data_IF_735943010585
#
_entry.id   IF_735943010585
#
_cell.length_a   1.000
_cell.length_b   1.000
_cell.length_c   1.000
_cell.angle_alpha   90.00
_cell.angle_beta   90.00
_cell.angle_gamma   90.00
#
_symmetry.space_group_name_H-M   'P 1'
#
loop_
_entity.id
_entity.type
_entity.pdbx_description
1 polymer ?
#
# COMPACT_ATOMS: atom_id res chain seq x y z
N UNK A 1 58.11 25.58 57.45
CA UNK A 1 57.27 26.65 56.55
C UNK A 1 57.86 26.62 55.95
N UNK A 2 57.74 26.92 54.42
CA UNK A 2 58.28 27.48 52.95
C UNK A 2 57.51 28.15 52.62
N UNK A 3 57.42 29.21 51.70
CA UNK A 3 56.40 30.00 51.27
C UNK A 3 56.29 29.32 49.73
N UNK A 4 55.06 29.05 48.98
CA UNK A 4 55.12 28.48 47.99
C UNK A 4 54.27 30.20 47.04
N UNK A 5 55.15 30.06 45.90
CA UNK A 5 54.80 31.14 44.52
C UNK A 5 54.14 30.94 43.61
N UNK A 6 53.27 31.86 43.49
CA UNK A 6 52.30 31.55 42.81
C UNK A 6 52.63 31.86 40.93
N UNK A 7 52.87 31.20 40.05
CA UNK A 7 52.92 31.83 38.49
C UNK A 7 51.88 31.51 37.89
N UNK A 8 51.33 32.61 37.26
CA UNK A 8 50.54 33.21 36.13
C UNK A 8 50.59 32.42 34.80
N UNK A 9 49.70 31.81 34.47
CA UNK A 9 50.19 31.37 32.95
C UNK A 9 49.07 31.87 32.09
N UNK A 10 49.72 33.07 31.05
CA UNK A 10 48.21 33.87 30.47
C UNK A 10 48.09 32.62 28.78
N UNK A 11 47.21 32.30 28.84
CA UNK A 11 46.41 31.84 27.73
C UNK A 11 45.62 32.66 26.62
N UNK A 12 46.47 32.16 25.68
CA UNK A 12 45.93 32.54 23.90
C UNK A 12 44.66 32.19 23.59
N UNK A 13 44.03 33.09 23.30
CA UNK A 13 42.63 32.55 22.73
C UNK A 13 42.99 32.57 21.21
N UNK A 14 42.40 31.65 20.26
CA UNK A 14 42.65 30.85 18.80
C UNK A 14 40.95 30.55 19.01
N UNK A 15 40.22 31.93 17.91
CA UNK A 15 39.27 31.57 17.62
C UNK A 15 38.96 30.81 16.71
N UNK A 16 38.16 29.49 17.03
CA UNK A 16 37.75 28.64 16.06
C UNK A 16 36.02 29.10 15.65
N UNK A 17 36.23 29.49 14.36
CA UNK A 17 34.38 29.75 13.81
C UNK A 17 34.12 27.99 13.98
N UNK A 18 32.81 28.29 14.47
CA UNK A 18 31.84 27.09 14.91
C UNK A 18 30.98 27.05 13.58
N UNK A 19 30.84 25.60 12.89
CA UNK A 19 29.93 25.54 11.74
C UNK A 19 28.46 25.92 12.20
N UNK A 20 28.16 26.81 11.13
CA UNK A 20 26.47 27.37 11.40
C UNK A 20 25.47 26.25 11.50
N UNK A 21 24.76 25.50 12.45
CA UNK A 21 23.64 24.64 12.91
C UNK A 21 23.00 25.18 12.21
N UNK A 22 22.49 24.71 10.55
CA UNK A 22 21.10 25.28 9.65
C UNK A 22 19.83 24.28 10.81
N UNK A 23 19.45 24.86 11.47
CA UNK A 23 17.95 24.54 12.10
C UNK A 23 17.20 24.09 10.75
N UNK A 24 16.79 22.85 11.16
CA UNK A 24 16.05 22.62 10.34
C UNK A 24 14.05 23.01 10.55
N UNK A 25 13.65 23.84 9.33
CA UNK A 25 12.33 24.01 9.48
C UNK A 25 11.96 22.94 10.24
N UNK A 26 10.45 23.70 11.29
CA UNK A 26 10.11 22.59 11.92
C UNK A 26 8.67 22.10 10.64
N UNK A 27 8.83 20.35 10.89
CA UNK A 27 8.68 19.30 9.60
C UNK A 27 6.83 19.31 10.31
N UNK A 28 5.71 19.58 9.92
CA UNK A 28 4.82 19.73 10.76
C UNK A 28 4.18 18.37 11.22
N UNK A 29 3.92 18.10 12.53
CA UNK A 29 3.76 17.32 13.51
C UNK A 29 3.23 15.99 12.77
N UNK A 30 3.90 15.16 13.34
CA UNK A 30 3.93 13.79 12.25
C UNK A 30 2.62 13.13 12.75
N UNK A 31 1.86 13.09 12.19
CA UNK A 31 0.25 12.44 12.28
C UNK A 31 0.86 11.68 13.66
N UNK A 32 -0.17 11.06 14.16
CA UNK A 32 -0.32 9.84 15.33
C UNK A 32 -0.12 8.99 14.78
N UNK A 33 0.84 7.58 15.14
CA UNK A 33 1.26 6.49 14.72
C UNK A 33 0.05 5.90 14.95
N UNK A 34 -0.13 5.55 13.29
CA UNK A 34 -1.76 4.68 13.03
C UNK A 34 -1.62 3.08 13.62
N UNK A 35 -2.07 3.03 14.85
CA UNK A 35 -2.09 1.24 14.95
C UNK A 35 -2.05 0.64 13.99
N UNK A 36 -1.43 -0.70 13.94
CA UNK A 36 -1.40 -1.78 13.48
C UNK A 36 -1.59 -3.07 14.22
N UNK A 37 -2.87 -3.31 14.20
CA UNK A 37 -3.54 -4.35 14.17
C UNK A 37 -3.95 -5.59 13.72
N UNK A 38 -2.95 -6.59 14.03
CA UNK A 38 -2.16 -8.10 13.22
C UNK A 38 -3.21 -9.25 14.42
N UNK A 39 -3.24 -10.48 13.29
CA UNK A 39 -4.22 -11.51 14.09
C UNK A 39 -3.20 -12.29 13.01
N UNK A 40 -2.64 -13.46 14.07
CA UNK A 40 -1.76 -14.94 13.83
C UNK A 40 -2.10 -15.68 12.98
N UNK A 41 -3.92 -15.90 13.33
CA UNK A 41 -4.39 -17.05 13.12
C UNK A 41 -5.15 -16.82 12.16
N UNK A 42 -6.28 -17.50 11.67
CA UNK A 42 -7.41 -17.42 10.80
C UNK A 42 -8.63 -17.22 11.65
N UNK A 43 -9.92 -16.34 11.77
CA UNK A 43 -11.12 -16.41 12.21
C UNK A 43 -11.49 -17.90 12.23
N UNK A 44 -11.98 -18.78 13.93
CA UNK A 44 -12.63 -20.09 13.53
C UNK A 44 -14.52 -19.71 13.61
N UNK A 45 -14.77 -21.19 13.72
CA UNK A 45 -16.44 -21.08 13.78
C UNK A 45 -16.91 -22.55 13.07
N UNK A 46 -18.33 -23.37 13.47
CA UNK A 46 -18.53 -24.23 12.71
C UNK A 46 -18.76 -23.86 11.57
N UNK A 47 -18.99 -24.93 10.85
CA UNK A 47 -19.04 -24.90 9.22
C UNK A 47 -20.59 -25.05 8.96
N UNK A 48 -21.37 -23.93 8.25
CA UNK A 48 -22.91 -23.64 8.09
C UNK A 48 -22.82 -24.45 6.57
N UNK A 49 -24.27 -25.17 6.31
CA UNK A 49 -24.91 -25.18 5.15
C UNK A 49 -24.80 -24.30 4.20
N UNK A 50 -24.48 -24.54 2.96
CA UNK A 50 -24.55 -23.77 1.82
C UNK A 50 -25.61 -24.50 1.19
N UNK A 51 -26.30 -23.49 0.68
CA UNK A 51 -27.93 -23.34 0.24
C UNK A 51 -28.04 -23.84 -1.16
N UNK A 52 -26.72 -24.35 -1.68
CA UNK A 52 -26.64 -24.78 -3.69
C UNK A 52 -26.03 -26.34 -3.27
N UNK A 53 -26.49 -27.26 -4.07
CA UNK A 53 -26.38 -28.52 -4.10
C UNK A 53 -24.50 -28.35 -4.96
N UNK A 54 -24.99 -27.12 -5.93
CA UNK A 54 -23.62 -27.06 -7.32
C UNK A 54 -22.19 -26.47 -6.34
N UNK A 55 -22.64 -25.52 -5.37
CA UNK A 55 -21.59 -24.95 -4.32
C UNK A 55 -20.87 -25.83 -3.51
N UNK A 56 -21.49 -27.16 -3.36
CA UNK A 56 -21.12 -28.20 -2.68
C UNK A 56 -19.85 -29.29 -3.24
N UNK A 57 -20.15 -29.17 -4.15
CA UNK A 57 -19.46 -29.62 -5.58
C UNK A 57 -18.32 -29.07 -5.72
N UNK A 58 -18.45 -27.87 -6.33
CA UNK A 58 -17.37 -26.99 -6.01
C UNK A 58 -16.60 -26.88 -5.72
N UNK A 59 -16.71 -26.30 -3.92
CA UNK A 59 -16.19 -26.43 -2.92
C UNK A 59 -15.43 -27.73 -2.42
N UNK A 60 -15.91 -28.77 -2.72
CA UNK A 60 -15.01 -29.89 -2.22
C UNK A 60 -14.34 -30.11 -3.99
N UNK A 61 -14.16 -30.11 -4.62
CA UNK A 61 -13.73 -30.86 -6.16
C UNK A 61 -12.64 -29.37 -6.32
N UNK A 62 -12.64 -28.12 -5.71
CA UNK A 62 -11.86 -26.96 -6.45
C UNK A 62 -11.15 -26.14 -5.41
N UNK A 63 -10.14 -26.20 -5.59
CA UNK A 63 -9.04 -25.55 -4.65
C UNK A 63 -9.34 -23.74 -3.92
N UNK A 64 -9.67 -23.15 -3.21
CA UNK A 64 -9.83 -21.88 -3.05
C UNK A 64 -8.88 -20.95 -3.51
N UNK A 65 -9.50 -20.37 -4.22
CA UNK A 65 -9.11 -19.04 -4.67
C UNK A 65 -9.59 -17.26 -4.60
N UNK A 66 -9.47 -17.70 -3.72
CA UNK A 66 -10.76 -16.04 -2.35
C UNK A 66 -9.85 -14.78 -2.93
N UNK A 67 -10.33 -13.76 -2.90
CA UNK A 67 -9.84 -12.30 -2.95
C UNK A 67 -10.35 -11.24 -2.24
N UNK A 68 -9.72 -11.11 -1.47
CA UNK A 68 -10.15 -9.80 -0.70
C UNK A 68 -9.50 -7.92 -1.02
N UNK A 69 -10.39 -7.06 -1.44
CA UNK A 69 -10.12 -5.57 -1.63
C UNK A 69 -9.87 -4.90 -0.37
N UNK A 70 -8.52 -4.52 -0.42
CA UNK A 70 -8.03 -3.54 0.70
C UNK A 70 -8.50 -2.08 0.60
N UNK A 71 -9.41 -2.07 1.97
CA UNK A 71 -10.13 -1.17 2.35
C UNK A 71 -9.78 0.29 2.85
N UNK A 72 -9.51 1.14 1.94
CA UNK A 72 -8.84 3.04 2.98
C UNK A 72 -10.29 3.76 2.69
N UNK A 73 -10.09 4.16 3.92
CA UNK A 73 -11.26 5.22 5.00
C UNK A 73 -10.96 6.20 5.50
N UNK A 74 -11.74 7.11 5.55
CA UNK A 74 -11.59 7.80 6.64
C UNK A 74 -12.81 7.33 7.65
N UNK A 75 -12.73 7.57 9.16
CA UNK A 75 -13.59 7.39 10.39
C UNK A 75 -15.00 8.21 9.65
N UNK A 76 -15.17 8.86 9.79
CA UNK A 76 -16.21 9.97 9.49
C UNK A 76 -17.34 9.95 8.12
N UNK A 77 -16.62 9.04 7.47
CA UNK A 77 -17.61 8.46 5.87
C UNK A 77 -19.01 7.69 6.43
N UNK A 78 -19.88 7.90 5.73
CA UNK A 78 -21.01 7.62 6.23
C UNK A 78 -21.17 6.15 6.09
N UNK A 79 -20.64 5.70 5.15
CA UNK A 79 -20.37 3.98 5.02
C UNK A 79 -18.72 3.77 4.64
N UNK A 80 -18.46 2.32 5.50
CA UNK A 80 -17.27 1.88 4.59
C UNK A 80 -17.65 0.65 3.83
N UNK A 81 -17.45 -0.06 3.04
CA UNK A 81 -16.86 -0.42 2.29
C UNK A 81 -16.15 -1.86 1.90
N UNK A 82 -16.57 -3.41 2.38
CA UNK A 82 -15.27 -4.39 2.25
C UNK A 82 -16.07 -5.44 1.42
N UNK A 83 -15.26 -5.52 0.44
CA UNK A 83 -15.59 -5.98 -1.16
C UNK A 83 -14.70 -7.17 -1.36
N UNK A 84 -14.36 -7.79 -2.57
CA UNK A 84 -14.06 -9.23 -3.28
C UNK A 84 -14.43 -9.98 -3.54
N UNK A 85 -13.65 -11.22 -4.01
CA UNK A 85 -14.62 -12.21 -4.39
C UNK A 85 -14.02 -13.55 -3.94
N UNK A 86 -14.94 -15.20 -3.94
CA UNK A 86 -14.91 -15.94 -3.58
C UNK A 86 -15.21 -16.70 -4.88
N UNK A 87 -14.09 -17.32 -5.74
CA UNK A 87 -14.18 -18.37 -6.37
C UNK A 87 -13.12 -19.88 -5.79
N UNK A 88 -13.51 -20.98 -6.88
CA UNK A 88 -13.14 -21.84 -6.55
C UNK A 88 -12.43 -22.43 -7.41
N UNK A 89 -11.46 -23.18 -7.75
CA UNK A 89 -10.71 -24.29 -8.70
C UNK A 89 -10.01 -23.48 -10.33
N UNK A 90 -9.74 -23.79 -11.11
CA UNK A 90 -8.42 -23.00 -11.70
C UNK A 90 -8.61 -22.09 -12.49
N UNK A 91 -9.75 -22.09 -13.26
CA UNK A 91 -10.77 -21.14 -13.67
C UNK A 91 -10.99 -20.06 -12.96
N UNK A 92 -10.95 -20.14 -11.85
CA UNK A 92 -12.06 -18.98 -10.87
C UNK A 92 -13.69 -19.36 -10.93
N UNK A 93 -14.29 -20.37 -10.82
CA UNK A 93 -15.73 -20.32 -10.93
C UNK A 93 -15.90 -19.73 -9.45
N UNK A 94 -16.70 -18.19 -10.09
CA UNK A 94 -17.31 -17.93 -8.47
C UNK A 94 -18.52 -18.76 -7.63
N UNK A 95 -18.29 -18.53 -6.31
CA UNK A 95 -19.18 -19.50 -5.07
C UNK A 95 -20.98 -18.12 -5.42
N UNK A 96 -21.78 -18.73 -6.22
CA UNK A 96 -22.82 -17.81 -6.47
C UNK A 96 -23.96 -18.11 -4.94
N UNK A 97 -24.67 -17.01 -5.05
CA UNK A 97 -25.36 -16.63 -3.76
C UNK A 97 -25.34 -17.75 -2.77
N UNK A 98 -24.10 -17.60 -2.01
CA UNK A 98 -23.56 -18.07 -1.05
C UNK A 98 -23.03 -17.41 0.41
N UNK A 99 -23.11 -17.40 1.70
CA UNK A 99 -22.85 -16.53 2.82
C UNK A 99 -21.98 -16.85 2.55
N UNK A 100 -20.90 -15.73 3.27
CA UNK A 100 -19.49 -15.12 3.76
C UNK A 100 -19.52 -14.42 4.98
N UNK A 101 -18.46 -14.81 5.94
CA UNK A 101 -18.49 -14.34 6.82
C UNK A 101 -17.69 -13.34 7.18
N UNK A 102 -17.59 -12.22 7.20
CA UNK A 102 -16.33 -11.13 7.39
C UNK A 102 -15.84 -10.86 8.65
N UNK A 103 -14.65 -10.91 9.24
CA UNK A 103 -13.84 -10.15 10.34
C UNK A 103 -13.21 -9.15 9.89
N UNK A 104 -13.18 -8.99 11.37
CA UNK A 104 -11.64 -7.66 11.38
C UNK A 104 -11.01 -7.82 13.20
N UNK A 105 -9.60 -7.64 12.95
CA UNK A 105 -8.74 -7.69 13.68
C UNK A 105 -8.53 -6.72 15.31
N UNK A 106 -9.05 -6.72 15.58
CA UNK A 106 -8.88 -5.99 17.03
C UNK A 106 -8.01 -6.14 18.06
N UNK A 107 -6.70 -5.73 18.23
CA UNK A 107 -5.36 -6.27 19.41
C UNK A 107 -5.40 -7.49 19.88
N UNK A 108 -5.00 -7.95 18.23
CA UNK A 108 -5.07 -9.70 17.92
C UNK A 108 -5.97 -10.95 18.65
N UNK A 109 -7.24 -10.21 18.53
CA UNK A 109 -8.29 -10.65 18.17
C UNK A 109 -9.28 -11.21 17.01
N UNK A 110 -9.89 -11.74 16.77
CA UNK A 110 -10.54 -11.89 15.31
C UNK A 110 -12.41 -11.43 15.88
N UNK A 111 -12.59 -10.39 15.46
CA UNK A 111 -13.93 -9.76 15.61
C UNK A 111 -15.12 -9.77 14.26
N UNK A 112 -16.08 -10.65 14.39
CA UNK A 112 -17.06 -10.79 13.42
C UNK A 112 -17.79 -8.92 13.19
N UNK A 113 -17.66 -9.09 12.08
CA UNK A 113 -18.25 -7.81 11.44
C UNK A 113 -19.84 -8.14 10.64
N UNK A 114 -20.14 -9.23 10.02
CA UNK A 114 -21.45 -9.39 10.01
C UNK A 114 -21.26 -10.54 8.81
N UNK A 115 -22.73 -11.12 7.64
CA UNK A 115 -22.22 -12.06 7.05
C UNK A 115 -22.72 -11.27 5.48
N UNK A 116 -22.39 -11.27 4.55
CA UNK A 116 -22.43 -11.15 3.09
C UNK A 116 -22.68 -11.67 2.19
N UNK A 117 -23.67 -12.02 1.20
CA UNK A 117 -24.21 -12.85 0.04
C UNK A 117 -23.16 -12.52 -1.16
N UNK A 118 -22.74 -13.75 -1.59
CA UNK A 118 -22.66 -13.31 -2.84
C UNK A 118 -23.12 -13.57 -4.25
N UNK A 119 -22.74 -12.77 -5.40
CA UNK A 119 -23.82 -12.40 -6.41
C UNK A 119 -23.34 -13.88 -7.30
N UNK A 120 -23.68 -13.48 -8.69
CA UNK A 120 -23.38 -14.71 -9.48
C UNK A 120 -22.26 -14.49 -10.07
N UNK A 121 -21.20 -13.81 -9.63
CA UNK A 121 -20.11 -13.72 -10.64
C UNK A 121 -18.88 -13.99 -8.90
N UNK A 122 -19.82 -14.45 -7.63
CA UNK A 122 -19.02 -14.36 -7.04
C UNK A 122 -18.72 -13.33 -5.79
N UNK A 123 -18.48 -12.16 -6.10
CA UNK A 123 -18.49 -11.13 -5.29
C UNK A 123 -19.29 -10.81 -4.23
N UNK A 124 -18.91 -10.32 -3.17
CA UNK A 124 -19.40 -9.88 -1.64
C UNK A 124 -19.34 -8.64 -1.58
N UNK A 125 -20.12 -7.82 -1.06
CA UNK A 125 -19.97 -7.03 -0.53
C UNK A 125 -20.74 -6.67 0.94
N UNK A 126 -19.91 -6.11 1.93
CA UNK A 126 -20.45 -5.58 3.62
C UNK A 126 -20.33 -4.22 4.01
N UNK A 127 -21.72 -3.38 3.40
CA UNK A 127 -21.72 -2.40 4.12
C UNK A 127 -21.73 -2.12 5.40
N UNK A 128 -20.56 -0.90 6.36
CA UNK A 128 -20.36 -0.78 7.48
C UNK A 128 -21.04 0.78 7.70
N UNK A 129 -21.83 1.32 8.80
CA UNK A 129 -23.00 1.88 8.97
C UNK A 129 -23.07 2.04 10.46
N UNK A 130 -23.18 3.33 10.58
CA UNK A 130 -23.44 3.85 12.12
C UNK A 130 -21.98 3.45 13.02
N UNK A 131 -22.75 2.53 14.31
CA UNK A 131 -21.35 1.96 15.43
C UNK A 131 -20.71 0.49 14.60
N UNK A 132 -21.24 0.13 13.48
CA UNK A 132 -20.52 -0.98 13.00
C UNK A 132 -19.60 -0.25 12.15
N UNK A 133 -18.83 0.75 11.58
CA UNK A 133 -17.69 1.26 11.30
C UNK A 133 -16.72 0.83 11.34
N UNK A 134 -15.10 0.77 11.36
CA UNK A 134 -14.13 0.46 12.09
C UNK A 134 -13.82 1.92 12.18
N UNK A 135 -12.94 2.02 13.56
CA UNK A 135 -12.30 3.30 13.81
C UNK A 135 -10.85 3.29 13.09
N UNK A 136 -10.30 4.61 13.52
CA UNK A 136 -8.68 4.34 12.74
C UNK A 136 -7.85 3.78 13.30
N UNK A 137 -7.13 2.95 12.75
CA UNK A 137 -6.04 1.50 12.62
C UNK A 137 -5.92 1.28 11.23
N UNK A 138 -4.88 0.72 10.87
CA UNK A 138 -4.39 -0.60 10.15
C UNK A 138 -5.30 -1.77 10.34
N UNK A 139 -5.47 -2.67 10.19
CA UNK A 139 -6.13 -4.27 10.47
C UNK A 139 -6.08 -4.86 9.46
N UNK A 140 -6.00 -6.51 9.94
CA UNK A 140 -6.05 -7.23 9.08
C UNK A 140 -7.67 -7.41 9.14
N UNK A 141 -8.32 -7.84 7.78
CA UNK A 141 -9.53 -8.18 7.07
C UNK A 141 -8.96 -9.67 6.88
N UNK A 142 -10.43 -10.15 7.34
CA UNK A 142 -10.41 -11.70 6.62
C UNK A 142 -11.57 -12.31 6.48
N UNK A 143 -12.45 -12.70 5.15
CA UNK A 143 -13.81 -13.15 4.86
C UNK A 143 -12.96 -14.67 4.70
N UNK A 144 -14.55 -15.31 5.30
CA UNK A 144 -14.51 -16.77 5.34
C UNK A 144 -15.69 -17.64 4.77
N UNK A 145 -15.15 -18.49 4.11
CA UNK A 145 -17.09 -18.83 3.57
C UNK A 145 -17.54 -19.98 4.94
N UNK A 146 -19.14 -20.13 4.98
CA UNK A 146 -19.78 -20.49 4.98
C UNK A 146 -19.58 -22.06 5.35
N UNK A 147 -19.49 -22.90 3.95
CA UNK A 147 -19.55 -24.34 3.97
C UNK A 147 -18.20 -25.23 4.87
N UNK A 148 -16.89 -24.67 4.02
CA UNK A 148 -15.84 -24.99 4.20
C UNK A 148 -14.24 -24.35 5.30
N UNK A 149 -15.10 -23.18 5.32
CA UNK A 149 -14.03 -21.96 6.53
C UNK A 149 -13.06 -22.06 5.64
N UNK A 150 -12.90 -22.16 4.28
CA UNK A 150 -11.93 -21.47 3.47
C UNK A 150 -12.07 -20.05 3.21
N UNK A 151 -10.84 -19.00 3.28
CA UNK A 151 -11.14 -17.40 3.57
C UNK A 151 -9.62 -17.47 2.59
N UNK A 152 -9.90 -15.62 3.12
CA UNK A 152 -8.32 -15.04 2.46
C UNK A 152 -8.76 -13.74 3.62
N UNK A 153 -7.22 -13.34 3.65
CA UNK A 153 -6.74 -12.09 4.72
C UNK A 153 -6.49 -10.71 3.72
N UNK A 154 -7.20 -9.73 3.79
CA UNK A 154 -7.04 -8.41 3.11
C UNK A 154 -6.64 -7.52 4.33
N UNK A 155 -6.24 -5.93 4.00
CA UNK A 155 -6.66 -5.21 4.73
C UNK A 155 -7.42 -4.25 4.93
N UNK A 156 -7.78 -3.88 5.89
CA UNK A 156 -8.17 -2.17 6.67
C UNK A 156 -8.00 -1.16 6.99
N UNK A 157 -7.73 0.17 6.50
CA UNK A 157 -6.83 0.97 6.57
C UNK A 157 -7.94 2.38 7.09
N UNK A 158 -8.23 2.78 7.97
CA UNK A 158 -9.09 4.17 8.09
C UNK A 158 -7.81 5.02 8.99
N UNK A 159 -8.10 6.18 8.55
CA UNK A 159 -7.01 6.92 8.91
C UNK A 159 -7.90 8.54 8.63
N UNK A 160 -7.04 9.10 9.88
CA UNK A 160 -8.04 10.83 9.70
C UNK A 160 -7.95 11.36 8.60
N UNK A 161 -8.63 12.74 8.43
CA UNK A 161 -8.94 13.05 6.70
C UNK A 161 -7.13 14.00 7.62
N UNK A 162 -6.69 14.24 5.99
CA UNK A 162 -5.25 14.94 6.00
C UNK A 162 -4.50 13.84 6.07
N UNK A 163 -4.49 13.08 6.60
CA UNK A 163 -3.37 11.96 6.78
C UNK A 163 -2.73 11.35 5.38
N UNK A 164 -0.68 11.82 5.58
CA UNK A 164 -0.37 12.12 4.01
C UNK A 164 0.38 10.50 3.71
N UNK A 165 -0.23 10.59 2.80
CA UNK A 165 0.19 9.03 1.73
C UNK A 165 1.40 9.00 0.85
N UNK A 166 2.24 8.38 0.95
CA UNK A 166 3.30 8.04 -0.38
C UNK A 166 2.20 6.85 -1.01
N UNK A 167 2.21 7.53 -2.56
CA UNK A 167 1.70 6.40 -3.38
C UNK A 167 2.61 5.76 -3.87
N UNK A 168 2.80 4.31 -4.49
CA UNK A 168 4.14 4.09 -5.32
C UNK A 168 3.23 2.45 -6.60
N UNK A 169 3.95 2.84 -7.53
CA UNK A 169 3.70 1.86 -8.54
C UNK A 169 4.54 0.62 -8.09
N UNK A 170 4.22 -0.65 -8.53
CA UNK A 170 4.97 -1.68 -8.03
C UNK A 170 6.08 -2.36 -9.21
N UNK A 171 5.47 -2.83 -10.44
CA UNK A 171 5.64 -3.34 -11.20
C UNK A 171 7.35 -2.51 -11.93
N UNK A 172 8.49 -2.97 -12.01
CA UNK A 172 9.30 -2.63 -12.38
C UNK A 172 10.20 -1.37 -11.41
N UNK A 173 9.24 -0.62 -10.75
CA UNK A 173 9.06 0.43 -10.08
C UNK A 173 9.84 -0.18 -8.22
N UNK A 174 9.23 -0.99 -7.77
CA UNK A 174 9.79 -1.61 -6.38
C UNK A 174 10.43 -3.20 -6.60
N UNK A 175 10.04 -3.34 -7.81
CA UNK A 175 10.72 -4.78 -8.33
C UNK A 175 12.07 -4.84 -9.32
N UNK A 176 13.10 -5.60 -8.97
CA UNK A 176 13.59 -5.27 -10.56
C UNK A 176 13.22 -5.83 -11.77
N UNK A 177 13.67 -5.61 -12.64
CA UNK A 177 12.58 -5.72 -13.82
C UNK A 177 13.71 -6.78 -15.39
N UNK A 178 14.59 -7.75 -15.10
CA UNK A 178 14.97 -8.52 -15.85
C UNK A 178 15.02 -9.50 -16.87
N UNK A 179 13.51 -10.10 -16.15
CA UNK A 179 12.74 -10.71 -17.13
C UNK A 179 11.50 -10.86 -16.58
N UNK A 180 10.85 -9.67 -15.91
CA UNK A 180 9.67 -9.78 -15.62
C UNK A 180 8.71 -9.68 -15.16
N UNK A 181 8.04 -8.33 -16.90
CA UNK A 181 6.68 -8.48 -17.09
C UNK A 181 6.17 -9.46 -17.79
N UNK A 182 6.77 -10.40 -18.13
CA UNK A 182 5.44 -11.63 -18.43
C UNK A 182 5.86 -12.86 -17.14
N UNK A 183 6.96 -12.94 -16.54
CA UNK A 183 6.75 -14.33 -15.38
C UNK A 183 6.46 -13.49 -13.94
N UNK A 184 6.14 -11.83 -13.99
CA UNK A 184 5.23 -11.39 -12.89
C UNK A 184 4.27 -10.99 -13.27
N UNK A 185 3.63 -10.41 -14.36
CA UNK A 185 2.27 -10.45 -14.83
C UNK A 185 1.19 -11.77 -15.02
N UNK A 186 2.18 -12.35 -15.88
CA UNK A 186 1.39 -13.97 -15.67
C UNK A 186 1.18 -14.87 -14.49
N UNK A 187 2.58 -15.15 -13.87
CA UNK A 187 2.83 -15.77 -12.76
C UNK A 187 2.62 -15.48 -11.50
N UNK A 188 2.94 -13.83 -10.99
CA UNK A 188 3.32 -13.10 -10.12
C UNK A 188 4.33 -13.75 -9.20
N UNK A 189 5.44 -14.21 -10.01
CA UNK A 189 6.51 -13.93 -9.21
C UNK A 189 7.50 -13.15 -9.48
N UNK A 190 7.86 -12.48 -8.69
CA UNK A 190 9.06 -11.28 -7.87
C UNK A 190 10.35 -12.12 -7.95
N UNK A 191 11.25 -11.33 -8.69
CA UNK A 191 12.52 -12.13 -8.77
C UNK A 191 13.55 -11.00 -7.34
N UNK A 192 12.87 -10.12 -6.84
CA UNK A 192 13.84 -9.10 -6.29
C UNK A 192 13.28 -7.87 -6.66
N UNK A 193 14.03 -7.16 -5.15
CA UNK A 193 13.39 -5.71 -4.71
C UNK A 193 14.70 -5.05 -5.20
N UNK A 194 14.16 -3.55 -6.32
CA UNK A 194 15.09 -2.04 -6.50
C UNK A 194 15.90 -2.39 -5.22
N UNK A 195 17.63 -2.04 -5.17
CA UNK A 195 18.14 -1.66 -4.00
C UNK A 195 17.95 -0.38 -3.39
N UNK A 196 17.44 -0.14 -2.17
CA UNK A 196 17.69 0.39 -1.57
C UNK A 196 15.98 0.79 -1.17
N UNK A 197 15.10 0.27 -2.24
CA UNK A 197 13.56 0.99 -1.91
C UNK A 197 13.12 0.06 -0.60
N UNK A 198 13.23 -0.70 -0.25
CA UNK A 198 12.43 -0.93 1.52
C UNK A 198 12.79 -0.02 2.27
N UNK A 199 14.15 0.58 2.25
CA UNK A 199 14.81 1.26 3.25
C UNK A 199 14.12 2.61 3.20
N UNK A 200 14.21 2.74 1.99
CA UNK A 200 14.03 4.57 0.68
C UNK A 200 12.51 4.42 1.68
N UNK A 201 11.41 3.51 1.68
CA UNK A 201 10.21 3.45 1.90
C UNK A 201 10.13 3.46 3.89
N UNK A 202 11.26 2.36 4.23
CA UNK A 202 10.61 2.69 5.73
C UNK A 202 11.17 3.85 6.52
N UNK A 203 12.20 4.78 6.14
CA UNK A 203 11.75 6.33 6.00
C UNK A 203 10.97 7.24 5.75
N UNK A 204 10.08 7.18 4.79
CA UNK A 204 8.81 7.81 4.84
C UNK A 204 8.11 7.32 5.88
N UNK A 205 7.82 6.04 5.98
CA UNK A 205 6.62 5.64 6.94
C UNK A 205 7.13 6.19 8.46
N UNK A 206 8.41 6.24 8.64
CA UNK A 206 8.78 6.93 10.00
C UNK A 206 9.01 8.24 10.19
N UNK A 207 8.29 9.07 9.13
CA UNK A 207 8.09 10.24 8.99
C UNK A 207 6.30 10.78 9.18
N UNK A 208 5.80 9.59 9.03
CA UNK A 208 4.60 9.22 9.16
C UNK A 208 3.61 9.86 7.93
N UNK A 209 4.57 9.42 6.75
CA UNK A 209 3.63 9.39 5.61
C UNK A 209 3.51 7.59 5.41
N UNK A 210 2.15 7.19 5.64
CA UNK A 210 1.51 5.98 4.80
C UNK A 210 1.61 5.56 3.37
N UNK A 211 2.44 4.28 3.36
CA UNK A 211 2.70 4.10 2.20
C UNK A 211 0.98 3.17 1.24
N UNK A 212 1.12 3.46 0.11
CA UNK A 212 -0.32 3.00 -0.64
C UNK A 212 0.40 2.32 -2.09
N UNK A 213 0.27 1.37 -2.55
CA UNK A 213 1.07 0.48 -3.10
C UNK A 213 -0.24 0.53 -4.38
N UNK A 214 0.26 1.19 -5.28
CA UNK A 214 -1.10 0.73 -6.75
C UNK A 214 -0.07 -0.16 -7.55
N UNK A 215 -1.04 -0.90 -8.04
CA UNK A 215 -0.64 -1.77 -9.45
C UNK A 215 -1.51 -2.33 -9.90
N UNK A 216 -1.16 -1.75 -11.89
CA UNK A 216 -2.36 -1.88 -13.06
C UNK A 216 -2.64 -3.63 -13.11
N UNK A 217 -2.04 -4.66 -12.10
CA UNK A 217 -2.29 -5.62 -12.99
C UNK A 217 -3.72 -6.86 -11.75
N UNK A 218 -4.04 -7.35 -12.14
CA UNK A 218 -5.57 -7.85 -11.94
C UNK A 218 -5.12 -8.22 -10.10
N UNK A 219 -6.19 -8.51 -9.51
CA UNK A 219 -6.52 -8.78 -8.09
C UNK A 219 -6.16 -10.09 -7.60
N UNK A 220 -6.07 -10.87 -8.89
CA UNK A 220 -5.32 -12.47 -8.65
C UNK A 220 -4.13 -12.70 -7.65
N UNK A 221 -3.02 -11.23 -8.26
CA UNK A 221 -1.96 -11.12 -7.44
C UNK A 221 -1.91 -10.63 -6.48
N UNK A 222 -2.54 -9.98 -5.17
CA UNK A 222 -2.50 -9.27 -4.02
C UNK A 222 -1.90 -10.15 -3.58
N UNK A 223 -2.21 -11.37 -3.21
CA UNK A 223 -1.19 -12.37 -1.92
C UNK A 223 0.44 -12.05 -2.48
N UNK A 224 0.46 -12.58 -3.80
CA UNK A 224 1.79 -12.41 -4.03
C UNK A 224 2.21 -11.22 -3.63
N UNK A 225 1.94 -10.74 -4.34
CA UNK A 225 2.44 -9.09 -3.97
C UNK A 225 2.30 -8.23 -2.58
N UNK A 226 1.63 -8.84 -2.06
CA UNK A 226 1.64 -9.03 -0.61
C UNK A 226 2.82 -9.31 0.46
N UNK A 227 3.17 -10.85 -0.08
CA UNK A 227 3.94 -11.40 0.61
C UNK A 227 5.52 -10.97 -0.13
N UNK A 228 5.47 -10.40 -1.28
CA UNK A 228 6.84 -10.26 -1.72
C UNK A 228 7.08 -8.50 -1.04
N UNK A 229 6.14 -7.90 -1.02
CA UNK A 229 6.42 -6.25 0.02
C UNK A 229 6.67 -6.74 1.39
N UNK A 230 6.41 -7.84 2.08
CA UNK A 230 6.46 -8.14 3.57
C UNK A 230 7.93 -8.78 3.55
N UNK A 231 8.21 -9.70 2.26
CA UNK A 231 9.25 -10.42 2.57
C UNK A 231 10.83 -9.76 2.39
N UNK A 232 10.63 -8.67 1.46
CA UNK A 232 11.60 -7.63 1.43
C UNK A 232 11.57 -6.63 1.68
N UNK A 233 10.83 -6.17 3.69
CA UNK A 233 10.95 -5.37 4.65
C UNK A 233 10.32 -4.19 4.26
N UNK A 234 9.57 -4.39 2.75
CA UNK A 234 9.16 -3.08 2.93
C UNK A 234 7.82 -2.31 4.42
N UNK A 235 7.38 -1.28 4.15
CA UNK A 235 6.46 -0.92 5.10
C UNK A 235 5.46 -1.29 5.11
N UNK A 236 4.56 -2.01 5.86
CA UNK A 236 2.22 -2.08 5.86
C UNK A 236 1.70 -1.28 5.17
N UNK A 237 0.99 -1.62 3.71
CA UNK A 237 0.16 -0.19 3.30
C UNK A 237 -1.02 -1.02 2.82
N UNK A 238 -1.66 -0.26 2.02
CA UNK A 238 -3.03 -1.07 1.19
C UNK A 238 -2.42 -1.15 -0.06
N UNK A 239 -3.23 -2.27 -0.75
CA UNK A 239 -2.15 -2.66 -2.25
C UNK A 239 -3.37 -2.01 -3.31
N UNK A 240 -3.73 -1.41 -3.89
CA UNK A 240 -5.06 -1.23 -5.01
C UNK A 240 -4.67 -1.98 -6.60
N UNK A 241 -5.22 -2.88 -6.48
CA UNK A 241 -4.75 -3.37 -8.00
C UNK A 241 -6.13 -3.50 -8.77
N UNK A 242 -6.06 -3.56 -9.69
CA UNK A 242 -7.25 -3.20 -10.92
C UNK A 242 -7.83 -4.91 -10.82
N UNK A 243 -9.09 -4.63 -10.85
CA UNK A 243 -10.39 -5.59 -10.73
C UNK A 243 -10.17 -6.69 -12.28
N UNK A 244 -9.53 -6.43 -13.37
CA UNK A 244 -9.19 -6.77 -14.73
C UNK A 244 -7.61 -7.71 -14.44
N UNK A 245 -7.55 -8.75 -14.99
CA UNK A 245 -6.61 -9.68 -14.88
C UNK A 245 -5.22 -9.20 -15.25
N UNK A 246 -5.34 -7.95 -16.27
CA UNK A 246 -4.22 -7.10 -16.90
C UNK A 246 -4.77 -5.84 -17.21
N UNK A 247 -4.22 -4.84 -17.05
CA UNK A 247 -4.70 -3.39 -18.09
C UNK A 247 -3.43 -3.38 -18.89
N UNK A 248 -3.07 -3.42 -19.95
CA UNK A 248 -1.87 -3.33 -21.21
C UNK A 248 -1.79 -1.90 -20.68
N UNK A 249 -0.43 -1.55 -21.03
CA UNK A 249 0.77 -0.64 -20.68
C UNK A 249 -0.24 0.46 -21.53
N UNK A 250 -1.02 2.04 -21.29
CA UNK A 250 -1.56 2.84 -22.21
C UNK A 250 -2.98 3.13 -21.11
N UNK A 251 -3.62 3.98 -22.30
CA UNK A 251 -4.37 4.61 -21.79
C UNK A 251 -5.55 3.88 -20.63
N UNK A 252 -5.76 2.75 -20.55
CA UNK A 252 -6.55 2.06 -19.21
C UNK A 252 -5.61 2.09 -18.31
N UNK A 253 -4.71 1.99 -17.74
CA UNK A 253 -3.79 1.42 -16.86
C UNK A 253 -3.69 3.25 -16.08
N UNK A 254 -3.64 4.40 -16.99
CA UNK A 254 -3.54 5.77 -16.71
C UNK A 254 -4.91 5.88 -15.96
N UNK A 255 -5.98 5.59 -16.38
CA UNK A 255 -7.48 5.61 -15.87
C UNK A 255 -7.68 4.95 -15.08
N UNK A 256 -7.26 3.66 -14.58
CA UNK A 256 -7.03 2.88 -13.33
C UNK A 256 -6.50 3.45 -11.90
N UNK A 257 -5.06 3.83 -12.55
CA UNK A 257 -4.17 4.51 -10.86
C UNK A 257 -5.10 5.64 -10.92
N UNK A 258 -5.32 6.67 -11.70
CA UNK A 258 -6.04 7.67 -11.71
C UNK A 258 -7.29 7.69 -10.75
N UNK A 259 -7.77 6.56 -11.26
CA UNK A 259 -9.49 6.19 -10.55
C UNK A 259 -9.36 5.91 -8.45
N UNK A 260 -8.00 4.58 -8.83
CA UNK A 260 -7.77 4.43 -7.57
C UNK A 260 -7.34 5.50 -6.40
N UNK A 261 -5.94 6.49 -6.76
CA UNK A 261 -5.44 7.71 -6.23
C UNK A 261 -6.86 9.08 -6.10
N UNK A 262 -7.85 8.90 -7.01
CA UNK A 262 -8.74 10.01 -6.59
C UNK A 262 -9.92 9.15 -5.54
N UNK A 263 -9.72 8.00 -5.24
CA UNK A 263 -10.68 6.76 -4.58
C UNK A 263 -10.15 7.90 -2.99
N UNK A 264 -8.81 7.78 -2.78
CA UNK A 264 -8.09 7.91 -1.48
C UNK A 264 -8.19 9.45 -1.50
N UNK A 265 -8.35 10.39 -2.66
CA UNK A 265 -8.72 12.12 -2.53
C UNK A 265 -9.77 12.10 -1.78
N UNK A 266 -10.92 11.98 -2.31
CA UNK A 266 -12.05 11.90 -2.52
C UNK A 266 -12.78 11.75 -0.61
N UNK A 267 -11.81 10.24 0.00
CA UNK A 267 -11.85 10.18 1.18
C UNK A 267 -11.65 10.95 2.24
N UNK A 268 -10.64 12.12 1.61
CA UNK A 268 -9.90 13.08 2.36
C UNK A 268 -8.54 12.78 3.12
N UNK A 269 -8.03 11.82 2.29
CA UNK A 269 -6.34 12.05 2.35
C UNK A 269 -5.48 12.48 1.50
N UNK A 270 -4.53 12.62 1.23
CA UNK A 270 -3.27 13.83 1.27
C UNK A 270 -2.28 12.71 0.18
N UNK A 271 -2.46 12.46 -0.71
CA UNK A 271 -0.94 12.68 -1.83
C UNK A 271 -0.08 13.75 -1.48
N UNK A 272 0.98 12.96 -0.74
CA UNK A 272 2.34 13.73 -0.42
C UNK A 272 3.21 13.65 -1.75
N UNK A 273 3.49 12.03 -2.06
CA UNK A 273 4.39 12.41 -3.22
C UNK A 273 3.89 10.94 -3.87
N UNK A 274 4.36 10.63 -5.08
CA UNK A 274 4.23 9.04 -5.96
C UNK A 274 5.51 9.15 -6.56
N UNK A 275 5.80 7.81 -6.63
CA UNK A 275 6.94 6.78 -6.83
C UNK A 275 6.32 5.98 -7.80
N UNK A 276 7.13 6.10 -9.20
CA UNK A 276 6.80 5.23 -10.61
C UNK A 276 7.95 4.92 -11.34
N UNK A 277 8.18 4.34 -12.68
CA UNK A 277 9.39 3.82 -13.27
C UNK A 277 8.82 4.50 -14.78
N UNK A 278 6.97 4.66 -15.52
CA UNK A 278 6.74 4.65 -16.83
C UNK A 278 6.05 5.97 -17.04
N UNK A 279 6.03 6.66 -18.40
CA UNK A 279 5.00 7.82 -18.58
C UNK A 279 3.83 7.56 -18.46
N UNK A 280 2.90 6.27 -18.38
CA UNK A 280 1.72 6.47 -17.39
C UNK A 280 1.67 6.45 -16.24
N UNK A 281 2.75 6.37 -15.29
CA UNK A 281 2.70 7.09 -13.85
C UNK A 281 2.86 8.49 -13.75
N UNK A 282 3.17 9.20 -14.60
CA UNK A 282 3.33 10.47 -14.92
C UNK A 282 2.49 11.25 -15.39
N UNK A 283 1.82 10.26 -16.36
CA UNK A 283 0.19 10.81 -16.47
C UNK A 283 -0.89 10.69 -15.16
N UNK A 284 -0.58 9.54 -14.84
CA UNK A 284 -1.68 9.45 -13.85
C UNK A 284 -1.60 10.35 -12.91
N UNK A 285 -0.28 10.41 -12.10
CA UNK A 285 -0.44 11.51 -10.99
C UNK A 285 -0.50 12.97 -11.34
N UNK A 286 -0.18 13.15 -12.61
CA UNK A 286 -0.70 14.43 -13.20
C UNK A 286 -1.91 15.02 -12.74
N UNK A 287 -2.40 13.42 -13.48
CA UNK A 287 -4.40 13.47 -14.25
C UNK A 287 -4.86 14.11 -12.18
N UNK A 288 -4.26 13.41 -11.38
CA UNK A 288 -4.76 13.81 -9.72
C UNK A 288 -4.10 15.12 -9.13
N UNK A 289 -3.29 16.13 -10.22
CA UNK A 289 -3.09 17.30 -9.52
C UNK A 289 -1.97 17.54 -8.89
N UNK A 290 -0.62 16.45 -8.64
CA UNK A 290 0.22 16.40 -8.03
C UNK A 290 1.10 17.30 -8.93
N UNK A 291 1.90 17.68 -7.90
CA UNK A 291 2.81 18.98 -8.68
C UNK A 291 4.34 17.86 -8.86
N UNK A 292 4.83 18.47 -10.43
CA UNK A 292 5.74 18.00 -10.48
C UNK A 292 7.30 17.65 -9.70
N UNK A 293 7.23 18.11 -8.69
CA UNK A 293 8.42 18.10 -7.81
C UNK A 293 7.92 16.87 -7.00
N UNK A 294 6.86 16.31 -6.47
CA UNK A 294 6.59 15.35 -6.06
C UNK A 294 5.89 14.44 -6.35
N UNK A 295 6.14 13.93 -7.54
CA UNK A 295 6.50 12.65 -8.60
C UNK A 295 7.76 12.83 -9.11
N UNK A 296 8.14 11.31 -8.54
CA UNK A 296 9.51 10.71 -8.47
C UNK A 296 9.62 9.56 -9.19
N UNK A 297 10.60 9.27 -10.25
CA UNK A 297 10.66 8.07 -11.08
C UNK A 297 11.51 7.96 -11.63
N UNK A 298 12.27 6.55 -11.27
CA UNK A 298 13.20 5.70 -11.45
C UNK A 298 13.31 5.75 -12.83
N UNK A 299 14.78 5.97 -13.46
CA UNK A 299 14.87 6.17 -14.80
C UNK A 299 15.42 4.77 -15.07
N UNK A 300 15.91 3.99 -14.55
CA UNK A 300 16.11 2.58 -15.04
C UNK A 300 16.05 2.20 -16.56
N UNK A 301 15.40 0.97 -16.99
CA UNK A 301 15.44 0.84 -18.00
C UNK A 301 14.89 1.52 -19.33
N UNK A 302 13.28 2.18 -18.79
CA UNK A 302 12.85 3.38 -19.43
C UNK A 302 13.25 5.11 -19.20
N UNK A 303 14.36 5.20 -19.18
CA UNK A 303 15.32 6.63 -19.90
C UNK A 303 15.16 7.30 -21.05
N UNK A 304 14.35 6.35 -22.41
CA UNK A 304 14.32 6.63 -23.39
C UNK A 304 12.83 7.21 -23.45
N UNK A 305 11.74 6.35 -22.55
CA UNK A 305 10.80 6.59 -22.88
C UNK A 305 10.20 8.00 -21.85
N UNK A 306 11.06 8.37 -20.51
CA UNK A 306 10.78 9.38 -19.88
C UNK A 306 11.66 10.54 -20.21
N UNK A 307 12.11 10.64 -21.14
CA UNK A 307 12.96 11.93 -21.47
C UNK A 307 12.59 12.99 -21.78
N UNK A 308 11.50 13.02 -22.57
CA UNK A 308 10.87 14.16 -23.06
C UNK A 308 9.92 14.58 -21.73
N UNK A 309 9.49 13.74 -20.72
CA UNK A 309 8.54 14.34 -19.55
C UNK A 309 9.61 15.11 -18.54
N UNK A 310 10.77 14.24 -18.27
CA UNK A 310 12.28 14.95 -17.48
C UNK A 310 12.37 15.93 -18.25
N UNK A 311 12.72 16.72 -19.49
CA UNK A 311 13.06 17.37 -20.15
C UNK A 311 12.05 18.83 -19.71
N UNK A 312 10.95 18.37 -20.11
CA UNK A 312 9.62 19.30 -19.90
C UNK A 312 9.33 19.32 -18.03
N UNK A 313 9.92 19.09 -17.22
CA UNK A 313 9.68 19.35 -15.90
C UNK A 313 8.58 18.43 -15.39
N UNK A 314 8.09 17.59 -15.78
CA UNK A 314 7.03 16.93 -15.79
C UNK A 314 6.76 16.09 -14.15
N UNK A 315 8.08 15.76 -14.23
CA UNK A 315 8.39 14.92 -13.22
C UNK A 315 10.15 14.52 -12.41
N UNK A 316 10.30 14.80 -11.21
CA UNK A 316 11.77 14.29 -10.83
C UNK A 316 12.41 13.22 -11.30
N UNK A 317 13.58 13.01 -11.84
CA UNK A 317 13.73 11.43 -11.66
C UNK A 317 14.95 10.69 -10.73
N UNK A 318 15.26 10.17 -10.68
CA UNK A 318 16.26 9.41 -10.28
C UNK A 318 16.70 8.41 -10.26
N UNK A 319 18.06 8.20 -10.02
CA UNK A 319 18.90 6.71 -10.53
C UNK A 319 18.90 5.75 -9.49
N UNK A 320 19.03 6.14 -8.04
CA UNK A 320 18.70 5.42 -7.14
C UNK A 320 17.64 5.66 -5.70
N UNK A 321 17.15 4.69 -4.94
CA UNK A 321 16.51 4.71 -4.09
C UNK A 321 17.47 5.61 -3.03
N UNK A 322 18.76 5.24 -2.71
CA UNK A 322 19.38 5.73 -2.00
C UNK A 322 19.62 7.56 -2.17
N UNK A 323 19.59 7.57 -3.71
CA UNK A 323 19.48 9.44 -3.76
C UNK A 323 18.01 9.93 -3.94
N UNK A 324 16.81 9.68 -4.10
CA UNK A 324 15.80 10.22 -3.53
C UNK A 324 15.33 9.88 -2.43
N UNK A 325 15.95 9.14 -1.83
CA UNK A 325 15.78 9.38 -0.20
C UNK A 325 16.68 10.26 0.37
N UNK A 326 17.70 10.33 0.11
CA UNK A 326 18.45 11.72 0.60
C UNK A 326 18.39 12.98 0.24
N UNK A 327 17.71 13.19 -1.07
CA UNK A 327 17.34 14.30 -1.44
C UNK A 327 16.03 14.78 -1.48
N UNK A 328 15.10 14.07 -2.68
CA UNK A 328 14.09 14.45 -2.93
C UNK A 328 12.39 14.18 -1.61
N UNK A 329 12.77 13.17 -0.89
CA UNK A 329 12.43 12.68 -0.23
C UNK A 329 11.93 13.37 0.92
N UNK A 330 13.30 14.16 1.68
CA UNK A 330 13.47 14.82 2.53
C UNK A 330 12.86 16.28 2.54
N UNK A 331 12.57 16.37 1.55
CA UNK A 331 11.55 17.96 0.99
C UNK A 331 9.84 17.84 1.41
N UNK A 332 9.81 16.38 1.14
CA UNK A 332 8.19 16.06 1.15
C UNK A 332 7.48 17.02 2.54
N UNK A 333 6.71 17.65 2.65
CA UNK A 333 6.33 18.46 3.19
C UNK A 333 5.69 18.01 4.77
#
# INVERSE_FOLDING_TARGET
MRPVFIFALVWCSISGGSPSSLRAAPVGNPSPAIADNRCTTTPGGPTRKLRHKRSKLVTKLGSPRHRGLDMVATPDVPRQLLTGTIGYGKIHKGLEDEDVELFACDRGTWVGLGTARTDDEGEFALALEGNARLGVGMRDLYVSVVGDRSGVRFLGYVAPAGTQMIVSDIDGTLTTSESAFIKTAVAGLYTGAQPGAPAAFGVLAQRGYQPVYVSARGEQFTEATRAFLESQGFPRGPILLARSIVTVPGADTVAFKTRAMETLTRAGLVIAGGVGNRASDVAAYRAIGLPPARIFIGTGEFASELRGHLAAGRATGFATYDEVASSHFRNLP
#
